data_IF_190876194308
#
_entry.id   IF_190876194308
#
_cell.length_a   1.000
_cell.length_b   1.000
_cell.length_c   1.000
_cell.angle_alpha   90.00
_cell.angle_beta   90.00
_cell.angle_gamma   90.00
#
_symmetry.space_group_name_H-M   'P 1'
#
loop_
_entity.id
_entity.type
_entity.pdbx_description
1 polymer ?
#
# COMPACT_ATOMS: atom_id res chain seq x y z
N UNK A 1 16.35 -1.19 9.19
CA UNK A 1 16.20 -1.79 7.84
C UNK A 1 15.14 -2.86 7.95
N UNK A 2 13.71 -3.05 7.62
CA UNK A 2 12.73 -3.52 7.19
C UNK A 2 12.99 -4.90 6.38
N UNK A 3 13.58 -5.62 7.05
CA UNK A 3 13.73 -7.29 5.98
C UNK A 3 12.92 -7.70 5.19
N UNK A 4 11.62 -7.74 5.36
CA UNK A 4 10.51 -8.53 5.10
C UNK A 4 9.65 -7.05 3.73
N UNK A 5 10.69 -6.23 3.72
CA UNK A 5 10.04 -4.95 2.80
C UNK A 5 11.25 -4.63 2.02
N UNK A 6 11.28 -5.06 0.70
CA UNK A 6 12.01 -4.90 -0.46
C UNK A 6 12.34 -4.02 -1.26
N UNK A 7 12.87 -2.88 -1.69
CA UNK A 7 12.53 -1.61 -2.91
C UNK A 7 13.36 -2.06 -3.73
N UNK A 8 12.44 -2.79 -4.87
CA UNK A 8 13.04 -3.37 -6.67
C UNK A 8 13.54 -2.18 -7.49
N UNK A 9 12.34 -1.59 -6.99
CA UNK A 9 12.28 0.26 -8.23
C UNK A 9 11.36 1.29 -7.75
N UNK A 10 12.08 2.27 -7.62
CA UNK A 10 10.79 3.62 -7.60
C UNK A 10 9.48 3.02 -7.72
N UNK A 11 8.88 2.81 -6.76
CA UNK A 11 6.89 2.69 -6.84
C UNK A 11 6.55 0.59 -7.26
N UNK A 12 7.89 0.51 -6.61
CA UNK A 12 7.19 -1.32 -6.57
C UNK A 12 8.38 -1.98 -5.64
N UNK A 13 7.46 -2.22 -4.73
CA UNK A 13 8.11 -2.88 -3.24
C UNK A 13 7.95 -4.80 -3.47
N UNK A 14 8.63 -5.23 -3.51
CA UNK A 14 8.66 -6.77 -2.80
C UNK A 14 8.64 -6.89 -1.42
N UNK A 15 6.92 -7.44 -1.18
CA UNK A 15 6.70 -7.73 0.75
C UNK A 15 6.71 -9.50 0.87
N UNK A 16 7.32 -9.57 1.88
CA UNK A 16 7.59 -10.79 2.07
C UNK A 16 6.62 -11.27 3.11
N UNK A 17 5.87 -12.46 2.56
CA UNK A 17 4.48 -12.11 3.83
C UNK A 17 4.34 -13.80 4.06
N UNK A 18 4.31 -14.45 5.42
CA UNK A 18 3.84 -15.52 6.06
C UNK A 18 2.13 -15.01 6.49
N UNK A 19 1.17 -16.32 5.35
CA UNK A 19 -0.13 -16.57 5.70
C UNK A 19 -0.53 -17.17 5.55
N UNK A 20 -1.74 -17.13 7.01
CA UNK A 20 -2.15 -18.06 8.24
C UNK A 20 -3.78 -17.93 7.98
N UNK A 21 -4.19 -19.10 6.49
CA UNK A 21 -5.41 -18.87 6.44
C UNK A 21 -6.55 -19.36 7.20
N UNK A 22 -7.38 -20.06 7.17
CA UNK A 22 -8.71 -20.10 7.52
C UNK A 22 -9.04 -19.61 9.55
N UNK A 23 -8.07 -18.06 9.07
CA UNK A 23 -8.72 -17.02 10.37
C UNK A 23 -10.19 -16.53 10.47
N UNK A 24 -11.03 -16.22 11.37
CA UNK A 24 -11.91 -15.47 11.69
C UNK A 24 -12.08 -13.89 10.83
N UNK A 25 -11.00 -13.36 11.12
CA UNK A 25 -10.90 -12.25 9.98
C UNK A 25 -9.49 -11.97 9.59
N UNK A 26 -8.68 -10.89 8.42
CA UNK A 26 -8.02 -11.11 7.64
C UNK A 26 -7.26 -9.67 8.38
N UNK A 27 -5.89 -9.67 8.89
CA UNK A 27 -5.23 -8.87 9.87
C UNK A 27 -3.65 -9.56 10.06
N UNK A 28 -2.65 -8.53 10.68
CA UNK A 28 -1.54 -8.79 10.98
C UNK A 28 -1.61 -9.86 12.46
N UNK A 29 -0.71 -11.22 12.23
CA UNK A 29 -0.25 -11.81 13.54
C UNK A 29 -0.47 -11.38 14.69
N UNK A 30 0.97 -10.25 14.53
CA UNK A 30 1.60 -9.57 15.12
C UNK A 30 2.18 -8.29 14.57
N UNK A 31 2.74 -7.18 15.13
CA UNK A 31 3.17 -6.24 14.76
C UNK A 31 4.25 -6.06 14.28
N UNK A 32 4.47 -5.72 12.99
CA UNK A 32 5.42 -5.67 12.49
C UNK A 32 6.37 -4.79 12.89
N UNK A 33 8.09 -5.44 12.87
CA UNK A 33 9.00 -4.84 13.92
C UNK A 33 10.10 -5.13 12.49
N UNK A 34 11.22 -3.96 12.64
CA UNK A 34 12.53 -4.03 11.75
C UNK A 34 13.47 -5.53 12.04
N UNK A 35 13.04 -6.47 12.93
CA UNK A 35 13.44 -7.34 13.27
C UNK A 35 12.90 -8.63 12.61
N UNK A 36 12.14 -8.48 11.96
CA UNK A 36 10.79 -9.93 11.12
C UNK A 36 11.34 -9.65 9.95
N UNK A 37 11.76 -10.84 9.23
CA UNK A 37 12.00 -11.12 7.57
C UNK A 37 10.94 -11.26 6.76
N UNK A 38 9.36 -11.50 7.42
CA UNK A 38 8.08 -11.82 7.26
C UNK A 38 7.18 -11.27 7.82
N UNK A 39 6.36 -10.92 6.94
CA UNK A 39 4.89 -10.16 7.84
C UNK A 39 4.49 -11.32 7.69
N UNK A 40 3.44 -11.75 9.20
CA UNK A 40 2.91 -12.65 9.48
C UNK A 40 1.52 -12.03 9.40
N UNK A 41 0.29 -12.78 8.76
CA UNK A 41 -1.20 -12.26 8.25
C UNK A 41 -1.69 -13.64 8.36
N UNK A 42 -2.87 -13.66 9.25
CA UNK A 42 -4.57 -14.31 9.01
C UNK A 42 -4.73 -14.06 8.28
N UNK A 43 -5.60 -14.56 7.47
CA UNK A 43 -6.49 -14.62 6.08
C UNK A 43 -8.02 -14.94 6.33
N UNK A 44 -8.45 -14.23 6.20
CA UNK A 44 -10.18 -14.72 6.26
C UNK A 44 -10.73 -15.33 5.24
N UNK A 45 -9.79 -16.56 4.53
CA UNK A 45 -10.29 -17.14 3.73
C UNK A 45 -9.82 -18.97 3.51
N UNK A 46 -10.58 -19.79 3.51
CA UNK A 46 -9.80 -21.02 3.57
C UNK A 46 -8.67 -21.30 2.59
N UNK A 47 -8.03 -22.67 2.95
CA UNK A 47 -6.59 -23.14 1.71
C UNK A 47 -7.42 -23.59 0.80
N UNK A 48 -8.23 -23.18 0.35
CA UNK A 48 -8.68 -23.61 -1.27
C UNK A 48 -7.69 -22.80 -2.08
N UNK A 49 -7.51 -23.54 -3.09
CA UNK A 49 -6.77 -23.15 -3.95
C UNK A 49 -7.27 -21.88 -4.55
N UNK A 50 -6.69 -20.39 -4.93
CA UNK A 50 -6.98 -19.41 -5.12
C UNK A 50 -7.22 -18.54 -3.79
N UNK A 51 -8.41 -19.03 -3.17
CA UNK A 51 -8.82 -18.26 -2.40
C UNK A 51 -7.99 -17.26 -1.50
N UNK A 52 -7.25 -18.17 -0.49
CA UNK A 52 -6.35 -17.27 0.48
C UNK A 52 -6.05 -16.61 -0.47
N UNK A 53 -5.24 -16.48 -1.37
CA UNK A 53 -4.13 -15.73 -2.15
C UNK A 53 -4.92 -14.57 -2.71
N UNK A 54 -6.58 -14.59 -3.05
CA UNK A 54 -7.14 -13.70 -3.56
C UNK A 54 -7.62 -12.53 -2.60
N UNK A 55 -7.99 -13.40 -1.17
CA UNK A 55 -8.10 -12.45 -0.04
C UNK A 55 -6.86 -11.73 0.49
N UNK A 56 -5.73 -12.28 0.13
CA UNK A 56 -4.34 -11.69 0.93
C UNK A 56 -4.38 -10.60 0.29
N UNK A 57 -4.29 -10.39 -1.43
CA UNK A 57 -4.04 -9.50 -2.45
C UNK A 57 -5.10 -8.32 -2.61
N UNK A 58 -6.24 -8.93 -1.89
CA UNK A 58 -7.18 -8.31 -1.53
C UNK A 58 -7.26 -7.47 -0.38
N UNK A 59 -6.72 -7.64 0.86
CA UNK A 59 -6.79 -7.08 1.91
C UNK A 59 -5.33 -6.47 2.56
N UNK A 60 -4.28 -6.74 1.64
CA UNK A 60 -3.07 -6.05 0.99
C UNK A 60 -3.23 -4.25 0.60
N UNK A 61 -3.51 -4.90 -0.43
CA UNK A 61 -4.58 -3.72 -1.21
C UNK A 61 -5.24 -2.47 -0.71
N UNK A 62 -6.48 -3.08 0.03
CA UNK A 62 -7.16 -2.50 0.93
C UNK A 62 -6.53 -1.40 2.03
N UNK A 63 -5.42 -2.34 2.65
CA UNK A 63 -4.93 -2.12 3.96
C UNK A 63 -3.95 -0.81 3.27
N UNK A 64 -2.95 -1.01 2.78
CA UNK A 64 -2.22 0.47 2.09
C UNK A 64 -3.04 1.35 1.58
N UNK A 65 -4.34 0.72 0.61
CA UNK A 65 -4.80 2.41 0.37
C UNK A 65 -5.44 3.01 1.10
N UNK A 66 -5.99 2.68 2.14
CA UNK A 66 -6.31 3.30 3.74
C UNK A 66 -5.11 3.76 4.48
N UNK A 67 -4.50 3.15 4.34
CA UNK A 67 -3.52 3.47 5.40
C UNK A 67 -2.89 5.32 4.49
N UNK A 68 -2.52 4.52 3.53
CA UNK A 68 -1.85 5.70 2.44
C UNK A 68 -2.47 6.97 2.44
N UNK A 69 -4.22 6.77 2.28
CA UNK A 69 -4.88 7.32 2.09
C UNK A 69 -4.99 8.52 3.68
N UNK A 70 -5.42 7.90 4.58
CA UNK A 70 -5.21 8.53 6.00
C UNK A 70 -3.66 9.47 6.09
N UNK A 71 -2.80 8.85 5.28
CA UNK A 71 -1.38 9.98 5.50
C UNK A 71 -1.54 11.24 4.67
N UNK A 72 -2.01 11.20 3.58
CA UNK A 72 -2.33 12.15 2.74
C UNK A 72 -3.11 12.95 2.93
N UNK A 73 -4.08 12.52 3.50
CA UNK A 73 -5.34 13.33 4.19
C UNK A 73 -5.16 14.38 5.02
N UNK A 74 -4.49 13.52 6.27
CA UNK A 74 -3.63 14.43 6.85
C UNK A 74 -2.34 15.69 6.35
N UNK A 75 -2.04 15.33 5.62
CA UNK A 75 -1.02 16.59 4.54
C UNK A 75 -1.76 17.49 3.99
N UNK A 76 -2.95 17.11 3.31
CA UNK A 76 -3.59 17.93 2.51
C UNK A 76 -4.58 19.02 3.40
N UNK A 77 -4.82 18.75 4.97
CA UNK A 77 -5.40 19.66 5.58
C UNK A 77 -4.65 20.95 6.34
N UNK A 78 -3.02 19.99 6.59
CA UNK A 78 -2.18 21.31 6.79
C UNK A 78 -1.90 21.65 5.55
N UNK A 79 -1.85 21.61 4.62
CA UNK A 79 -1.28 22.42 3.39
C UNK A 79 -2.57 23.57 3.21
N UNK A 80 -3.98 23.23 3.10
CA UNK A 80 -5.03 24.41 3.14
C UNK A 80 -5.29 25.12 4.26
N UNK A 81 -4.42 24.44 5.78
CA UNK A 81 -4.31 25.76 6.47
C UNK A 81 -2.96 26.78 6.45
N UNK A 82 -2.64 26.69 5.20
CA UNK A 82 -1.03 27.34 5.19
C UNK A 82 -1.32 28.22 4.05
N UNK A 83 -2.96 28.83 3.92
CA UNK A 83 -2.92 29.77 2.58
C UNK A 83 -3.48 30.95 3.56
N UNK A 84 -2.79 31.86 3.66
CA UNK A 84 -3.22 33.33 4.04
C UNK A 84 -4.01 33.95 2.44
N UNK A 85 -5.67 34.01 3.09
CA UNK A 85 -6.09 34.57 1.88
C UNK A 85 -5.85 36.11 1.63
N UNK A 86 -5.24 36.36 0.67
CA UNK A 86 -4.97 37.65 0.13
C UNK A 86 -5.46 37.56 -1.43
N UNK A 87 -7.27 38.24 -1.29
CA UNK A 87 -8.03 38.33 -2.18
C UNK A 87 -7.42 39.40 -3.41
N UNK A 88 -7.75 39.00 -4.50
CA UNK A 88 -8.40 40.36 -5.43
C UNK A 88 -8.63 39.65 -6.96
N UNK A 89 -9.98 39.03 -7.17
CA UNK A 89 -10.08 39.51 -8.76
C UNK A 89 -9.78 38.60 -9.96
N UNK A 90 -10.03 38.15 -10.82
CA UNK A 90 -9.93 37.72 -12.26
C UNK A 90 -10.57 36.28 -12.67
N UNK A 91 -11.50 36.29 -13.49
CA UNK A 91 -12.12 35.58 -14.39
C UNK A 91 -11.63 34.62 -15.44
N UNK A 92 -11.96 33.07 -15.35
CA UNK A 92 -12.08 32.83 -16.66
C UNK A 92 -11.59 30.97 -16.44
N UNK A 93 -12.55 30.12 -17.19
CA UNK A 93 -12.47 29.29 -17.03
C UNK A 93 -12.35 28.49 -18.84
N UNK A 94 -11.92 27.71 -18.99
CA UNK A 94 -10.79 26.51 -19.25
C UNK A 94 -10.00 26.41 -20.01
N UNK A 95 -8.54 25.73 -19.88
CA UNK A 95 -7.87 25.47 -21.06
C UNK A 95 -7.31 23.97 -20.97
N UNK A 96 -7.35 23.04 -21.78
CA UNK A 96 -6.97 21.91 -22.44
C UNK A 96 -5.84 22.27 -23.01
N UNK A 97 -4.31 21.74 -22.46
CA UNK A 97 -3.79 21.77 -23.47
C UNK A 97 -2.63 20.63 -23.51
N UNK A 98 -2.42 19.51 -24.28
CA UNK A 98 -1.86 18.81 -24.75
C UNK A 98 -0.01 18.71 -24.22
N UNK A 99 0.28 17.75 -23.27
CA UNK A 99 1.38 17.24 -23.67
C UNK A 99 1.36 15.36 -22.73
N UNK A 100 1.29 14.30 -23.52
CA UNK A 100 1.48 13.09 -22.59
C UNK A 100 3.19 13.08 -21.65
N UNK A 101 3.73 13.07 -20.54
CA UNK A 101 4.51 11.76 -20.17
C UNK A 101 4.40 10.45 -20.48
N UNK A 102 4.04 10.29 -21.13
CA UNK A 102 4.52 8.64 -21.67
C UNK A 102 5.93 8.32 -21.57
N UNK A 103 6.43 8.11 -20.13
CA UNK A 103 7.51 6.91 -19.41
C UNK A 103 7.48 7.21 -18.18
N UNK A 104 6.65 6.01 -18.25
CA UNK A 104 6.55 5.85 -16.69
C UNK A 104 4.85 6.03 -15.96
N UNK A 105 3.96 6.75 -16.38
CA UNK A 105 2.66 6.88 -15.58
C UNK A 105 2.26 5.50 -14.85
N UNK A 106 3.36 4.89 -13.39
CA UNK A 106 3.19 4.44 -12.21
C UNK A 106 1.58 4.31 -11.93
N UNK A 107 0.64 4.07 -11.86
CA UNK A 107 -0.77 4.27 -11.54
C UNK A 107 -0.54 5.40 -10.26
N UNK A 108 -1.27 6.08 -10.44
CA UNK A 108 -1.45 6.35 -8.98
C UNK A 108 -2.17 5.34 -8.01
N UNK A 109 -2.79 4.75 -8.41
CA UNK A 109 -3.58 3.19 -7.82
C UNK A 109 -2.31 2.20 -7.27
N UNK A 110 -2.57 1.65 -6.30
CA UNK A 110 -2.13 0.62 -5.28
C UNK A 110 -1.93 -0.78 -6.21
N UNK A 111 -1.24 -1.11 -6.70
CA UNK A 111 -1.77 -3.01 -7.10
C UNK A 111 -0.89 -3.58 -6.45
N UNK A 112 -1.69 -5.12 -6.07
CA UNK A 112 -0.89 -6.07 -5.01
C UNK A 112 -0.87 -6.98 -5.78
N UNK A 113 0.12 -7.71 -6.36
CA UNK A 113 0.04 -8.67 -7.33
C UNK A 113 1.19 -9.81 -6.37
N UNK A 114 0.64 -11.63 -6.58
CA UNK A 114 1.55 -12.55 -5.99
C UNK A 114 3.06 -12.62 -6.70
N UNK A 115 3.88 -12.98 -6.32
CA UNK A 115 5.08 -12.97 -7.16
C UNK A 115 5.23 -14.54 -7.65
N UNK A 116 5.60 -15.17 -5.61
CA UNK A 116 6.19 -16.12 -4.94
C UNK A 116 5.27 -16.68 -4.01
N UNK A 117 5.12 -18.03 -4.09
CA UNK A 117 4.60 -18.63 -3.48
C UNK A 117 2.67 -19.03 -3.24
N UNK A 118 2.42 -19.35 -4.61
CA UNK A 118 0.73 -19.66 -4.75
C UNK A 118 0.31 -20.67 -3.91
N UNK A 119 0.70 -21.47 -3.25
CA UNK A 119 0.59 -22.64 -2.77
C UNK A 119 1.56 -23.15 -1.32
N UNK A 120 2.08 -22.29 -1.25
CA UNK A 120 3.08 -21.84 0.30
C UNK A 120 2.32 -20.98 0.88
N UNK A 121 2.62 -20.97 2.63
CA UNK A 121 2.01 -20.25 3.42
C UNK A 121 3.57 -18.50 3.49
N UNK A 122 4.57 -19.05 2.31
CA UNK A 122 5.48 -18.11 2.83
C UNK A 122 5.46 -17.32 1.34
N UNK A 123 4.70 -16.14 0.99
CA UNK A 123 4.85 -15.76 -0.01
C UNK A 123 5.16 -14.46 0.24
N UNK A 124 5.28 -13.92 -1.08
CA UNK A 124 5.96 -12.71 -1.84
C UNK A 124 5.48 -12.13 -2.47
N UNK A 125 4.55 -11.11 -2.29
CA UNK A 125 4.08 -9.79 -3.20
C UNK A 125 4.60 -8.99 -3.93
N UNK A 126 4.25 -8.47 -4.87
CA UNK A 126 4.90 -7.30 -5.62
C UNK A 126 3.91 -6.06 -4.79
N UNK A 127 3.89 -5.05 -4.70
CA UNK A 127 3.42 -3.84 -4.15
C UNK A 127 3.67 -2.69 -5.25
N UNK A 128 2.66 -2.37 -5.86
CA UNK A 128 3.23 -0.84 -6.64
C UNK A 128 2.27 0.16 -5.72
N UNK A 129 3.52 0.78 -5.50
CA UNK A 129 2.42 2.05 -4.41
C UNK A 129 3.16 3.65 -5.30
N UNK A 130 2.03 4.19 -5.05
CA UNK A 130 3.02 5.44 -5.48
C UNK A 130 4.09 6.59 -4.62
N UNK A 131 3.90 6.38 -3.39
CA UNK A 131 4.66 6.92 -2.72
C UNK A 131 6.38 6.37 -2.34
N UNK A 132 6.68 6.40 -1.51
CA UNK A 132 8.25 6.23 -1.00
C UNK A 132 8.00 4.81 0.01
N UNK A 133 9.48 3.96 -0.29
CA UNK A 133 9.27 3.17 0.72
C UNK A 133 9.11 3.48 2.37
N UNK A 134 9.61 4.40 2.75
CA UNK A 134 9.32 4.74 4.13
C UNK A 134 7.86 5.22 4.66
N UNK A 135 7.19 5.27 3.69
CA UNK A 135 5.60 5.69 3.71
C UNK A 135 4.72 4.62 3.28
N UNK A 136 5.38 3.48 3.15
CA UNK A 136 4.66 2.54 2.80
C UNK A 136 4.96 1.13 4.01
N UNK A 137 6.12 1.40 4.69
CA UNK A 137 6.45 1.58 5.94
C UNK A 137 6.07 2.00 7.06
N UNK A 138 5.82 2.88 7.02
CA UNK A 138 5.02 3.69 7.74
C UNK A 138 3.51 3.20 8.17
N UNK A 139 2.95 3.19 6.54
CA UNK A 139 1.59 2.41 6.71
C UNK A 139 1.59 0.83 7.35
N UNK A 140 2.31 0.13 6.62
CA UNK A 140 2.49 -1.49 7.22
C UNK A 140 2.69 -1.24 8.45
N UNK A 141 3.52 -0.71 9.31
CA UNK A 141 3.69 -0.62 10.97
C UNK A 141 3.04 -0.14 11.93
N UNK A 142 2.27 0.86 11.04
CA UNK A 142 0.45 1.41 11.95
C UNK A 142 -0.25 0.39 11.77
N UNK A 143 -0.95 -0.26 10.73
CA UNK A 143 -2.00 -0.82 10.43
C UNK A 143 -1.49 -2.01 11.35
N UNK A 144 -0.07 -2.93 11.47
CA UNK A 144 0.48 -4.09 11.86
C UNK A 144 -0.18 -3.74 13.95
N UNK A 145 -0.36 -2.57 14.09
CA UNK A 145 -0.41 -2.50 15.50
C UNK A 145 -1.71 -2.17 16.21
N UNK A 146 -2.49 -2.41 14.41
CA UNK A 146 -4.24 -2.10 15.31
C UNK A 146 -4.97 -3.37 15.17
#
# INVERSE_FOLDING_TARGET
MFPCLVQVQPGKYLLTVHAKPSARASAFAAPLTPALTEADLRIAAPPVEGQANAELLRYLGELIERGFRAMTADYADFASSSMPHSGAGGAQQPEESNTPPSATAFSDRIEVSLVRGGTSRAKTVLVMFPGTRAQLTAVLEKESRE
#
